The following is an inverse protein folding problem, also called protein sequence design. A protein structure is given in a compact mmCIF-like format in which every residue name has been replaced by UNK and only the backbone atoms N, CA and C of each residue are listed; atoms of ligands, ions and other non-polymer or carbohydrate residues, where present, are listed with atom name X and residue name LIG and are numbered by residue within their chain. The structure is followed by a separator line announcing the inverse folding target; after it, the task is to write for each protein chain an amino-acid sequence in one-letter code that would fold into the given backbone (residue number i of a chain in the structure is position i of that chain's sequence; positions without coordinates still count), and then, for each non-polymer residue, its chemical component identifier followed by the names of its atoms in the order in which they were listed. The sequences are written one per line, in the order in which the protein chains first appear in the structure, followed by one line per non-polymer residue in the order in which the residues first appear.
data_IF_560946473145
#
_entry.id   IF_560946473145
#
_cell.length_a   1.000
_cell.length_b   1.000
_cell.length_c   1.000
_cell.angle_alpha   90.00
_cell.angle_beta   90.00
_cell.angle_gamma   90.00
#
_symmetry.space_group_name_H-M   'P 1'
#
loop_
_entity.id
_entity.type
_entity.pdbx_description
1 polymer ?
#
# COMPACT_ATOMS: atom_id res chain seq x y z
N UNK A 1 10.25 -60.83 35.04
CA UNK A 1 9.92 -59.81 35.49
C UNK A 1 11.70 -58.27 34.64
N UNK A 2 12.21 -59.37 34.95
CA UNK A 2 13.92 -58.20 34.94
C UNK A 2 14.06 -58.06 33.75
N UNK A 3 13.97 -59.26 32.98
CA UNK A 3 14.22 -58.78 31.04
C UNK A 3 12.89 -57.88 30.54
N UNK A 4 11.84 -57.50 31.21
CA UNK A 4 10.83 -56.78 30.85
C UNK A 4 11.63 -55.13 31.20
N UNK A 5 12.05 -54.96 32.74
CA UNK A 5 12.70 -53.97 33.16
C UNK A 5 13.66 -53.88 32.24
N UNK A 6 14.30 -54.20 31.77
CA UNK A 6 15.71 -54.31 31.34
C UNK A 6 15.35 -54.02 29.85
N UNK A 7 14.69 -54.33 28.99
CA UNK A 7 14.36 -53.75 27.66
C UNK A 7 14.17 -52.58 28.09
N UNK A 8 12.96 -52.38 28.61
CA UNK A 8 12.17 -50.52 28.72
C UNK A 8 13.61 -49.80 29.25
N UNK A 9 14.82 -49.89 30.25
CA UNK A 9 15.52 -49.18 30.30
C UNK A 9 16.45 -49.49 29.09
N UNK A 10 16.48 -50.13 28.50
CA UNK A 10 17.27 -49.65 27.33
C UNK A 10 16.77 -49.25 26.08
N UNK A 11 15.19 -49.18 25.97
CA UNK A 11 14.23 -48.78 25.12
C UNK A 11 14.74 -47.32 25.48
N UNK A 12 14.42 -46.79 26.41
CA UNK A 12 14.85 -45.33 27.08
C UNK A 12 15.90 -44.98 26.93
N UNK A 13 17.05 -45.52 27.33
CA UNK A 13 18.31 -45.58 26.70
C UNK A 13 18.47 -44.91 25.36
N UNK A 14 17.89 -45.38 24.90
CA UNK A 14 18.14 -45.09 23.20
C UNK A 14 17.87 -43.58 22.90
N UNK A 15 16.81 -43.41 23.58
CA UNK A 15 16.30 -42.12 23.23
C UNK A 15 17.14 -40.68 23.23
N UNK A 16 17.80 -39.82 21.93
CA UNK A 16 18.73 -39.05 22.49
C UNK A 16 18.17 -37.80 23.31
N UNK A 17 18.39 -37.91 24.72
CA UNK A 17 17.72 -37.06 25.61
C UNK A 17 18.15 -35.31 25.08
N UNK A 18 19.03 -35.41 23.94
CA UNK A 18 19.31 -33.92 23.11
C UNK A 18 18.79 -33.17 22.35
N UNK A 19 18.07 -34.30 21.88
CA UNK A 19 16.97 -34.33 20.40
C UNK A 19 16.12 -32.96 20.25
N UNK A 20 15.39 -33.09 21.87
CA UNK A 20 14.50 -31.88 21.79
C UNK A 20 14.94 -30.25 21.40
N UNK A 21 16.37 -30.13 22.49
CA UNK A 21 17.22 -28.99 22.67
C UNK A 21 18.03 -28.63 21.28
N UNK A 22 18.33 -29.53 20.27
CA UNK A 22 19.16 -29.83 19.33
C UNK A 22 18.19 -28.89 18.27
N UNK A 23 16.82 -29.27 18.07
CA UNK A 23 16.08 -28.88 17.62
C UNK A 23 15.41 -27.47 17.85
N UNK A 24 15.04 -27.25 18.92
CA UNK A 24 14.53 -26.02 19.65
C UNK A 24 15.92 -25.21 18.85
N UNK A 25 17.21 -25.42 19.09
CA UNK A 25 18.26 -24.20 19.00
C UNK A 25 18.05 -24.35 17.30
N UNK A 26 17.81 -25.44 16.72
CA UNK A 26 17.83 -25.20 14.86
C UNK A 26 16.54 -24.07 14.48
N UNK A 27 15.73 -24.39 14.91
CA UNK A 27 14.41 -23.44 14.85
C UNK A 27 14.84 -22.16 15.31
N UNK A 28 15.67 -21.80 16.38
CA UNK A 28 15.90 -19.91 16.88
C UNK A 28 16.67 -20.16 15.45
N UNK A 29 17.60 -20.54 15.22
CA UNK A 29 18.68 -20.23 13.88
C UNK A 29 17.65 -19.66 12.90
N UNK A 30 17.24 -20.69 12.28
CA UNK A 30 16.01 -20.29 11.47
C UNK A 30 15.28 -19.08 11.68
N UNK A 31 14.53 -19.16 12.96
CA UNK A 31 13.77 -17.91 13.23
C UNK A 31 14.48 -16.30 12.94
N UNK A 32 15.79 -16.50 13.61
CA UNK A 32 16.41 -15.94 14.03
C UNK A 32 17.49 -14.76 12.19
N UNK A 33 17.33 -15.73 11.66
CA UNK A 33 17.54 -15.57 9.93
C UNK A 33 16.32 -15.02 9.51
N UNK A 34 15.82 -15.58 9.60
CA UNK A 34 14.12 -15.10 8.77
C UNK A 34 13.80 -13.63 9.29
N UNK A 35 13.70 -13.59 10.56
CA UNK A 35 13.61 -12.09 11.17
C UNK A 35 14.82 -10.98 10.95
N UNK A 36 15.89 -11.09 10.51
CA UNK A 36 16.87 -10.57 9.36
C UNK A 36 16.18 -9.93 8.25
N UNK A 37 15.43 -10.98 7.42
CA UNK A 37 14.66 -10.57 6.20
C UNK A 37 13.36 -9.88 6.74
N UNK A 38 13.13 -9.30 7.52
CA UNK A 38 11.78 -8.95 7.64
C UNK A 38 10.47 -9.44 8.02
N UNK A 39 10.89 -10.86 8.24
CA UNK A 39 9.83 -12.20 8.43
C UNK A 39 9.37 -12.01 9.93
N UNK A 40 8.18 -11.90 10.67
CA UNK A 40 7.77 -12.09 12.00
C UNK A 40 7.13 -13.74 12.23
N UNK A 41 8.27 -14.12 12.86
CA UNK A 41 7.42 -15.26 13.41
C UNK A 41 6.87 -15.91 14.88
N UNK A 42 5.65 -15.88 14.57
CA UNK A 42 5.17 -15.91 15.87
C UNK A 42 5.05 -17.72 16.90
N UNK A 43 5.55 -18.81 16.25
CA UNK A 43 5.56 -19.79 16.73
C UNK A 43 6.63 -20.32 16.03
N UNK A 44 7.65 -21.28 17.01
CA UNK A 44 8.79 -21.70 16.57
C UNK A 44 8.73 -22.68 14.91
N UNK A 45 7.43 -23.67 15.96
CA UNK A 45 6.81 -24.47 15.02
C UNK A 45 6.66 -24.40 13.45
N UNK A 46 6.22 -22.90 13.07
CA UNK A 46 5.93 -22.57 12.01
C UNK A 46 7.00 -22.40 11.06
N UNK A 47 8.12 -22.54 11.64
CA UNK A 47 9.34 -22.34 10.51
C UNK A 47 9.48 -23.42 10.30
N UNK A 48 9.39 -25.09 11.05
CA UNK A 48 9.62 -26.03 10.11
C UNK A 48 8.63 -26.37 8.94
N UNK A 49 7.15 -25.82 9.43
CA UNK A 49 6.17 -25.98 8.25
C UNK A 49 6.64 -25.38 7.02
N UNK A 50 7.38 -24.19 7.10
CA UNK A 50 7.31 -22.96 5.84
C UNK A 50 8.18 -23.95 4.54
N UNK A 51 9.36 -25.30 5.46
CA UNK A 51 10.23 -26.06 4.31
C UNK A 51 9.57 -26.89 3.60
N UNK A 52 8.22 -26.94 4.15
CA UNK A 52 7.33 -28.31 3.43
C UNK A 52 6.43 -27.71 2.63
N UNK A 53 5.68 -26.16 2.34
CA UNK A 53 4.76 -25.71 1.78
C UNK A 53 5.19 -25.95 0.19
N UNK A 54 3.86 -26.54 -0.42
CA UNK A 54 3.72 -26.86 -1.68
C UNK A 54 2.69 -25.71 -2.42
N UNK A 55 1.86 -25.18 -1.88
CA UNK A 55 1.50 -24.20 -2.33
C UNK A 55 1.85 -22.57 -1.68
N UNK A 56 2.20 -21.48 -2.46
CA UNK A 56 2.37 -20.05 -2.06
C UNK A 56 1.07 -19.03 -2.06
N UNK A 57 0.10 -19.01 -1.55
CA UNK A 57 -0.57 -17.87 -1.88
C UNK A 57 -0.03 -16.44 -1.34
N UNK A 58 -0.20 -15.70 -2.35
CA UNK A 58 -0.08 -14.36 -1.67
C UNK A 58 -0.69 -13.09 -2.29
N UNK A 59 -1.05 -12.16 -1.40
CA UNK A 59 -1.56 -11.36 -2.06
C UNK A 59 -1.20 -10.27 -3.00
N UNK A 60 -2.09 -9.00 -4.01
CA UNK A 60 -1.26 -8.56 -4.92
C UNK A 60 -0.61 -7.06 -4.03
N UNK A 61 -1.44 -6.29 -3.59
CA UNK A 61 -1.49 -5.42 -2.79
C UNK A 61 -0.66 -5.34 -2.06
N UNK A 62 0.80 -4.21 -1.77
CA UNK A 62 1.26 -4.31 -1.02
C UNK A 62 2.28 -5.80 -0.91
N UNK A 63 2.22 -6.38 -1.47
CA UNK A 63 3.55 -7.44 -1.54
C UNK A 63 4.07 -7.68 -2.86
N UNK A 64 3.32 -8.65 -3.78
CA UNK A 64 3.69 -8.24 -5.08
C UNK A 64 3.63 -6.67 -6.11
N UNK A 65 3.17 -6.10 -5.44
CA UNK A 65 3.53 -4.50 -6.09
C UNK A 65 3.81 -3.34 -4.24
N UNK A 66 4.20 -2.38 -4.48
CA UNK A 66 4.47 -0.90 -3.76
C UNK A 66 3.36 -0.77 -3.22
N UNK A 67 1.92 -0.87 -3.59
CA UNK A 67 0.91 0.39 -2.82
C UNK A 67 1.07 0.95 -3.27
N UNK A 68 1.52 1.49 -4.41
CA UNK A 68 1.85 3.15 -4.81
C UNK A 68 0.96 3.38 -6.49
N UNK A 69 0.61 4.02 -6.61
CA UNK A 69 -0.19 4.46 -8.08
C UNK A 69 0.97 5.63 -8.35
N UNK A 70 0.51 5.65 -9.82
CA UNK A 70 1.18 6.89 -10.65
C UNK A 70 0.52 7.25 -11.21
N UNK A 71 0.25 8.49 -11.98
CA UNK A 71 -0.34 8.93 -12.95
C UNK A 71 0.97 8.63 -14.25
N UNK A 72 0.14 7.96 -15.69
CA UNK A 72 0.94 7.64 -16.86
C UNK A 72 0.58 8.14 -18.05
N UNK A 73 -0.80 8.71 -18.31
CA UNK A 73 -1.40 8.87 -19.12
C UNK A 73 -2.79 10.12 -18.73
N UNK A 74 -2.62 11.08 -19.17
CA UNK A 74 -3.87 12.15 -19.24
C UNK A 74 -4.90 11.87 -20.48
N UNK A 75 -5.73 12.02 -20.23
CA UNK A 75 -6.81 12.26 -21.39
C UNK A 75 -7.86 13.85 -21.38
N UNK A 76 -7.48 14.93 -22.09
CA UNK A 76 -8.01 15.86 -22.32
C UNK A 76 -8.20 16.19 -23.79
N UNK A 77 -9.33 16.70 -24.33
CA UNK A 77 -9.65 17.28 -25.10
C UNK A 77 -9.55 16.50 -26.23
N UNK A 78 -10.06 15.17 -26.08
CA UNK A 78 -9.87 14.13 -27.35
C UNK A 78 -8.26 13.44 -27.80
N UNK A 79 -7.69 14.13 -26.50
CA UNK A 79 -6.14 13.39 -27.00
C UNK A 79 -5.55 12.77 -25.69
N UNK A 80 -4.85 11.51 -25.86
CA UNK A 80 -4.24 11.15 -25.05
C UNK A 80 -2.82 11.77 -24.78
N UNK A 81 -2.24 12.49 -23.60
CA UNK A 81 -1.13 12.95 -23.41
C UNK A 81 0.19 12.24 -22.31
N UNK A 82 0.89 11.44 -22.71
CA UNK A 82 1.75 11.47 -21.25
C UNK A 82 1.96 11.90 -20.10
N UNK A 83 1.88 11.64 -18.72
CA UNK A 83 2.23 12.55 -18.07
C UNK A 83 3.26 13.69 -17.99
N UNK A 84 4.30 12.82 -18.24
CA UNK A 84 5.53 13.57 -18.55
C UNK A 84 5.89 14.69 -19.22
N UNK A 85 4.86 14.77 -20.18
CA UNK A 85 4.75 15.59 -21.52
C UNK A 85 3.89 16.44 -20.92
N UNK A 86 2.50 16.75 -19.92
CA UNK A 86 1.63 17.33 -19.93
C UNK A 86 2.17 18.77 -19.38
N UNK A 87 1.46 19.69 -19.93
CA UNK A 87 1.54 21.08 -20.06
C UNK A 87 0.27 21.82 -18.99
N UNK A 88 0.42 21.66 -17.88
CA UNK A 88 -0.41 22.16 -17.36
C UNK A 88 -0.77 24.16 -16.91
N UNK A 89 0.67 24.59 -17.73
CA UNK A 89 0.44 26.56 -18.08
C UNK A 89 -1.03 26.43 -18.99
N UNK A 90 -1.01 25.16 -20.38
CA UNK A 90 -2.29 25.13 -21.48
C UNK A 90 -3.81 25.08 -20.63
N UNK A 91 -4.39 26.20 -20.79
CA UNK A 91 -5.95 26.11 -20.69
C UNK A 91 -6.99 24.56 -20.49
N UNK A 92 -6.36 24.02 -21.10
CA UNK A 92 -7.13 22.57 -21.59
C UNK A 92 -6.86 22.10 -20.60
N UNK A 93 -5.42 21.57 -19.97
CA UNK A 93 -4.97 20.72 -19.32
C UNK A 93 -4.79 21.12 -18.01
N UNK A 94 -4.62 22.33 -17.50
CA UNK A 94 -5.00 23.05 -16.21
C UNK A 94 -6.35 22.59 -15.46
N UNK A 95 -7.29 22.83 -16.20
CA UNK A 95 -8.73 22.49 -15.08
C UNK A 95 -8.58 21.03 -14.79
N UNK A 96 -7.36 20.16 -15.56
CA UNK A 96 -7.66 18.58 -15.09
C UNK A 96 -6.65 18.34 -13.86
N UNK A 97 -5.59 19.64 -13.55
CA UNK A 97 -4.90 18.79 -12.28
C UNK A 97 -5.68 19.45 -11.13
N UNK A 98 -6.08 20.47 -11.57
CA UNK A 98 -7.02 21.38 -10.61
C UNK A 98 -8.04 21.02 -10.18
N UNK A 99 -8.66 20.07 -10.76
CA UNK A 99 -10.07 19.13 -10.22
C UNK A 99 -9.16 18.19 -9.36
N UNK A 100 -7.79 17.63 -9.93
CA UNK A 100 -7.80 16.29 -9.03
C UNK A 100 -6.98 17.04 -7.57
N UNK A 101 -6.46 18.40 -7.49
CA UNK A 101 -5.80 18.24 -6.25
C UNK A 101 -6.98 18.86 -4.83
N UNK A 102 -7.60 19.46 -6.04
CA UNK A 102 -8.92 20.04 -4.93
C UNK A 102 -9.89 19.09 -4.79
N UNK A 103 -10.08 17.88 -5.64
CA UNK A 103 -10.69 16.72 -5.07
C UNK A 103 -9.96 15.69 -4.70
N UNK A 104 -9.13 16.00 -3.81
CA UNK A 104 -8.07 15.13 -3.15
C UNK A 104 -8.03 15.46 -1.70
N UNK A 105 -8.36 14.44 -0.79
CA UNK A 105 -7.92 14.29 0.75
C UNK A 105 -6.20 13.86 1.34
N UNK A 106 -5.56 13.19 0.04
CA UNK A 106 -4.28 13.20 0.41
C UNK A 106 -3.05 14.37 0.41
N UNK A 107 -2.26 13.94 0.99
CA UNK A 107 -1.02 15.21 1.12
C UNK A 107 -0.02 14.61 0.98
N UNK A 108 0.91 15.31 0.09
CA UNK A 108 2.34 14.81 -0.36
C UNK A 108 3.47 15.61 -0.45
N UNK A 109 4.07 15.41 1.15
CA UNK A 109 5.01 16.82 1.32
C UNK A 109 6.78 15.94 1.87
N UNK A 110 7.52 16.36 2.12
CA UNK A 110 8.91 15.86 2.45
C UNK A 110 9.06 14.93 3.37
N UNK A 111 7.99 14.85 4.35
CA UNK A 111 8.09 13.95 4.70
C UNK A 111 7.28 12.38 4.92
N UNK A 112 6.71 12.62 3.59
CA UNK A 112 5.66 11.28 2.69
C UNK A 112 4.60 11.40 2.53
N UNK A 113 3.64 10.85 2.28
CA UNK A 113 2.87 11.00 1.20
C UNK A 113 1.68 10.20 2.16
N UNK A 114 0.41 11.09 2.61
CA UNK A 114 -0.26 10.27 3.60
C UNK A 114 -2.32 10.56 2.75
N UNK A 115 -2.49 9.20 3.09
CA UNK A 115 -3.69 9.62 2.05
C UNK A 115 -4.07 7.99 1.23
N UNK A 116 -4.92 7.94 0.27
CA UNK A 116 -5.46 6.88 -0.24
C UNK A 116 -4.31 6.55 -1.41
N UNK A 117 -3.59 5.57 -1.90
CA UNK A 117 -2.78 5.82 -3.34
C UNK A 117 -3.32 6.47 -4.06
N UNK A 118 -4.39 6.08 -4.81
CA UNK A 118 -4.87 7.29 -6.03
C UNK A 118 -5.17 8.45 -5.78
N UNK A 119 -5.67 9.25 -4.27
CA UNK A 119 -5.10 10.43 -4.31
C UNK A 119 -4.09 11.23 -4.30
N UNK A 120 -2.86 10.09 -3.78
CA UNK A 120 -1.60 10.65 -3.62
C UNK A 120 -0.84 10.99 -4.71
N UNK A 121 -1.49 9.86 -6.14
CA UNK A 121 -0.98 9.77 -6.98
C UNK A 121 -1.33 10.60 -7.78
N UNK A 122 -2.39 11.39 -7.39
CA UNK A 122 -2.75 12.42 -8.02
C UNK A 122 -2.04 13.99 -7.92
N UNK A 123 -2.08 13.92 -6.63
CA UNK A 123 -1.02 15.20 -5.56
C UNK A 123 0.12 15.40 -6.26
N UNK A 124 1.15 14.10 -6.38
CA UNK A 124 2.17 13.73 -6.86
C UNK A 124 2.08 14.92 -8.27
N UNK A 125 1.15 14.14 -8.78
CA UNK A 125 1.38 14.57 -10.44
C UNK A 125 1.73 15.87 -10.74
N UNK A 126 0.49 16.97 -9.53
CA UNK A 126 1.06 18.11 -9.18
C UNK A 126 2.31 19.02 -8.86
N UNK A 127 2.88 18.25 -7.47
CA UNK A 127 4.01 18.18 -7.13
C UNK A 127 4.74 18.39 -8.15
N UNK A 128 5.20 17.30 -8.58
CA UNK A 128 6.45 16.78 -10.33
C UNK A 128 5.95 17.84 -10.92
N UNK A 129 5.05 19.00 -10.95
CA UNK A 129 5.28 19.84 -12.70
C UNK A 129 4.86 21.05 -11.92
N UNK A 130 5.52 21.45 -10.24
CA UNK A 130 5.52 22.59 -9.90
C UNK A 130 4.09 23.35 -9.02
N UNK A 131 2.85 22.69 -8.98
CA UNK A 131 1.70 22.94 -8.27
C UNK A 131 1.82 22.35 -6.86
N UNK A 132 1.88 23.00 -5.85
CA UNK A 132 1.96 22.89 -4.64
C UNK A 132 0.04 22.61 -4.27
N UNK A 133 0.08 21.76 -3.46
CA UNK A 133 -1.27 21.33 -3.17
C UNK A 133 -2.16 22.64 -2.14
N UNK A 134 -1.35 22.56 -1.11
CA UNK A 134 -1.39 23.43 -0.22
C UNK A 134 -1.80 24.89 -0.71
N UNK A 135 -0.97 25.54 -1.15
CA UNK A 135 -1.48 27.16 -1.94
C UNK A 135 -2.65 26.58 -3.04
N UNK A 136 -2.65 26.09 -3.96
CA UNK A 136 -4.01 25.36 -4.56
C UNK A 136 -5.13 25.78 -3.84
N UNK A 137 -5.05 24.63 -2.69
CA UNK A 137 -6.31 24.37 -1.95
C UNK A 137 -6.33 25.93 -0.66
N UNK A 138 -5.88 26.71 -0.54
CA UNK A 138 -5.71 27.89 0.12
C UNK A 138 -6.51 28.72 -1.00
N UNK A 139 -5.60 29.07 -2.39
CA UNK A 139 -6.62 29.58 -2.94
C UNK A 139 -7.87 29.52 -3.20
N UNK A 140 -8.02 28.06 -3.64
CA UNK A 140 -9.51 28.03 -4.03
C UNK A 140 -10.34 27.48 -3.13
N UNK A 141 -10.74 27.72 -1.38
CA UNK A 141 -11.07 26.82 -0.26
C UNK A 141 -12.60 26.07 -0.70
N UNK A 142 -12.43 24.62 0.25
CA UNK A 142 -13.72 23.91 -0.29
C UNK A 142 -14.53 24.25 0.58
N UNK A 143 -15.07 24.63 0.15
CA UNK A 143 -16.66 25.03 0.80
C UNK A 143 -17.31 23.99 1.55
N UNK A 144 -17.74 22.58 1.05
CA UNK A 144 -18.64 21.60 0.99
C UNK A 144 -17.93 20.50 0.09
N UNK A 145 -18.38 19.38 0.54
CA UNK A 145 -18.04 17.48 0.17
C UNK A 145 -19.29 16.91 0.32
N UNK A 146 -19.40 16.27 -0.76
CA UNK A 146 -19.48 14.26 -0.81
C UNK A 146 -18.66 13.67 -0.89
N UNK A 147 -18.42 13.06 0.61
CA UNK A 147 -17.45 12.54 0.40
C UNK A 147 -17.19 10.85 -0.29
N UNK A 148 -16.32 10.44 -0.78
CA UNK A 148 -16.30 9.10 -1.48
C UNK A 148 -17.46 8.29 -0.78
N UNK A 149 -18.58 7.61 -1.74
CA UNK A 149 -19.67 6.60 -1.49
C UNK A 149 -19.49 5.42 -2.49
N UNK A 150 -19.17 4.39 -1.94
CA UNK A 150 -19.01 3.17 -2.66
C UNK A 150 -20.40 2.56 -3.80
N UNK A 151 -21.54 2.90 -2.98
CA UNK A 151 -22.59 2.43 -4.36
C UNK A 151 -22.54 3.71 -5.52
N UNK A 152 -22.15 5.04 -5.40
CA UNK A 152 -22.17 6.21 -6.38
C UNK A 152 -20.35 5.89 -7.07
N UNK A 153 -19.61 5.22 -6.57
CA UNK A 153 -18.26 5.22 -6.77
C UNK A 153 -17.21 6.45 -6.88
N UNK A 154 -17.88 7.90 -6.07
CA UNK A 154 -17.85 8.72 -7.04
C UNK A 154 -17.57 9.76 -5.30
N UNK A 155 -16.51 10.84 -5.80
CA UNK A 155 -16.33 12.08 -4.53
C UNK A 155 -16.41 13.05 -4.95
N UNK A 156 -17.82 14.13 -4.66
CA UNK A 156 -17.30 15.56 -4.99
C UNK A 156 -17.29 16.56 -3.85
N UNK A 157 -16.33 17.87 -4.59
CA UNK A 157 -15.61 18.77 -3.63
C UNK A 157 -16.30 20.00 -4.60
N UNK A 158 -16.88 21.12 -3.60
CA UNK A 158 -17.57 22.34 -4.65
C UNK A 158 -16.25 23.46 -3.44
N UNK A 159 -15.88 24.31 -4.39
CA UNK A 159 -14.90 25.08 -3.92
C UNK A 159 -15.26 26.77 -4.71
N UNK A 160 -14.71 27.56 -3.52
CA UNK A 160 -14.94 29.09 -4.31
C UNK A 160 -14.38 29.53 -5.18
N UNK A 161 -14.53 30.44 -6.54
CA UNK A 161 -13.92 30.65 -7.79
C UNK A 161 -14.27 31.80 -7.71
N UNK A 162 -12.98 32.52 -8.49
CA UNK A 162 -13.21 33.91 -8.74
C UNK A 162 -14.59 34.72 -9.63
N UNK A 163 -15.02 32.97 -10.52
CA UNK A 163 -16.68 33.65 -11.11
C UNK A 163 -17.68 32.75 -10.30
N UNK A 164 -17.02 32.64 -8.70
CA UNK A 164 -18.58 31.43 -8.41
C UNK A 164 -18.46 30.41 -7.46
N UNK A 165 -18.66 29.18 -7.76
CA UNK A 165 -19.01 28.10 -6.93
C UNK A 165 -18.81 26.85 -7.96
N UNK A 166 -17.60 26.45 -7.70
CA UNK A 166 -17.75 25.06 -8.96
C UNK A 166 -17.58 23.61 -7.91
N UNK A 167 -18.14 22.64 -8.91
CA UNK A 167 -17.84 21.29 -7.87
C UNK A 167 -17.03 20.64 -9.06
N UNK A 168 -15.72 20.03 -8.58
CA UNK A 168 -15.44 18.59 -9.04
C UNK A 168 -15.70 17.16 -8.43
N UNK A 169 -15.79 16.42 -9.45
CA UNK A 169 -16.12 15.19 -9.29
C UNK A 169 -15.09 13.94 -10.01
N UNK A 170 -15.12 13.30 -9.15
CA UNK A 170 -14.02 12.07 -9.08
C UNK A 170 -14.35 11.31 -9.07
N UNK A 171 -14.32 9.68 -9.63
CA UNK A 171 -14.59 8.69 -9.00
C UNK A 171 -14.30 7.73 -10.60
N UNK A 172 -14.88 6.17 -10.55
CA UNK A 172 -15.02 5.52 -11.44
C UNK A 172 -15.82 5.68 -12.33
N UNK A 173 -15.62 5.48 -14.03
CA UNK A 173 -16.23 5.59 -15.28
C UNK A 173 -17.63 4.49 -15.23
N UNK A 174 -17.74 3.19 -15.14
CA UNK A 174 -18.53 1.96 -15.21
C UNK A 174 -20.16 2.28 -14.44
#
# INVERSE_FOLDING_TARGET
MDAFLFAVALAVAAIPEALSSIVTIVLSFGTQKMAKENAIIRKLQAVEGLGSVSVICSDKTGTLTQNKMTVRKLYAAGQVISAADADFSDPIQEPLLRAALLCSDATVDDSGEVGDPTETALVRLGEEHGFDEETTRSRWPRLTEIPFDSERKLMSTVHQMAGGRLMFTKGAVD
#
